data_IF_518307862412
#
_entry.id   IF_518307862412
#
_cell.length_a   1.000
_cell.length_b   1.000
_cell.length_c   1.000
_cell.angle_alpha   90.00
_cell.angle_beta   90.00
_cell.angle_gamma   90.00
#
_symmetry.space_group_name_H-M   'P 1'
#
loop_
_entity.id
_entity.type
_entity.pdbx_description
1 polymer ?
#
# COMPACT_ATOMS: atom_id res chain seq x y z
N UNK A 1 11.12 23.43 37.81
CA UNK A 1 10.82 22.00 37.43
C UNK A 1 10.44 22.38 36.61
N UNK A 2 10.57 22.36 35.40
CA UNK A 2 9.01 22.29 34.37
C UNK A 2 9.44 20.30 33.69
N UNK A 3 8.94 19.34 33.85
CA UNK A 3 8.57 18.26 33.85
C UNK A 3 7.80 18.25 32.16
N UNK A 4 9.00 18.37 31.37
CA UNK A 4 8.03 17.82 29.39
C UNK A 4 6.82 17.04 30.10
N UNK A 5 5.87 17.41 30.10
CA UNK A 5 4.76 16.43 29.66
C UNK A 5 4.65 15.35 28.43
N UNK A 6 4.95 14.12 28.76
CA UNK A 6 5.13 13.15 28.09
C UNK A 6 3.80 12.93 26.81
N UNK A 7 3.23 13.06 25.88
CA UNK A 7 2.13 12.70 25.12
C UNK A 7 1.29 11.92 25.73
N UNK A 8 2.29 10.56 25.85
CA UNK A 8 1.32 9.70 26.46
C UNK A 8 0.99 9.79 27.89
N UNK A 9 1.17 10.40 28.54
CA UNK A 9 0.74 11.17 30.21
C UNK A 9 -0.34 11.80 29.72
N UNK A 10 -0.40 12.72 28.93
CA UNK A 10 -1.45 13.73 28.80
C UNK A 10 -2.44 13.11 27.67
N UNK A 11 -2.01 11.62 27.18
CA UNK A 11 -3.71 11.00 27.34
C UNK A 11 -3.66 9.64 28.00
N UNK A 12 -3.95 10.27 29.29
CA UNK A 12 -4.00 9.44 30.26
C UNK A 12 -3.51 8.03 31.13
N UNK A 13 -2.06 7.90 30.71
CA UNK A 13 -1.47 6.79 31.25
C UNK A 13 -2.15 5.02 30.72
N UNK A 14 -3.21 5.23 29.59
CA UNK A 14 -3.44 4.16 29.41
C UNK A 14 -2.40 3.14 28.79
N UNK A 15 -1.87 1.94 29.11
CA UNK A 15 -1.24 1.36 28.28
C UNK A 15 -1.98 0.73 27.09
N UNK A 16 -0.88 1.18 26.13
CA UNK A 16 -1.02 0.55 24.88
C UNK A 16 -0.24 -0.10 23.75
N UNK A 17 -0.18 -1.24 22.97
CA UNK A 17 0.98 -1.98 22.44
C UNK A 17 1.47 -0.88 20.87
N UNK A 18 0.50 0.28 21.01
CA UNK A 18 1.60 1.13 19.72
C UNK A 18 1.74 2.61 20.60
N UNK A 19 2.96 3.10 19.77
CA UNK A 19 3.30 4.20 19.97
C UNK A 19 1.96 5.19 19.35
N UNK A 20 2.39 6.41 20.59
CA UNK A 20 1.34 7.39 20.12
C UNK A 20 1.71 8.08 19.43
N UNK A 21 3.27 8.72 19.14
CA UNK A 21 4.16 9.74 18.45
C UNK A 21 5.22 9.02 17.72
N UNK A 22 4.93 7.54 16.64
CA UNK A 22 6.09 7.00 15.97
C UNK A 22 6.86 8.17 15.35
N UNK A 23 8.27 7.78 15.34
CA UNK A 23 8.91 8.97 14.79
C UNK A 23 9.60 8.78 13.36
N UNK A 24 9.03 7.87 12.97
CA UNK A 24 9.47 6.82 11.60
C UNK A 24 8.07 5.76 11.32
N UNK A 25 8.40 5.67 9.56
CA UNK A 25 7.45 4.58 9.69
C UNK A 25 7.71 3.03 9.71
N UNK A 26 6.76 2.21 10.29
CA UNK A 26 6.94 0.92 10.73
C UNK A 26 7.78 0.04 9.63
N UNK A 27 8.81 -0.73 10.10
CA UNK A 27 9.13 -1.99 9.50
C UNK A 27 8.44 -2.84 8.97
N UNK A 28 8.12 -4.08 8.44
CA UNK A 28 8.10 -5.20 8.73
C UNK A 28 8.05 -6.03 9.87
N UNK A 29 9.65 -5.66 10.33
CA UNK A 29 10.59 -6.35 11.68
C UNK A 29 9.76 -6.15 12.78
N UNK A 30 9.30 -4.53 12.71
CA UNK A 30 8.62 -4.36 13.93
C UNK A 30 7.63 -4.60 14.19
N UNK A 31 6.21 -4.91 13.09
CA UNK A 31 5.21 -5.27 13.45
C UNK A 31 5.00 -6.53 13.74
N UNK A 32 6.28 -7.56 13.32
CA UNK A 32 6.33 -9.00 13.28
C UNK A 32 6.48 -9.37 14.74
N UNK A 33 7.10 -8.23 15.58
CA UNK A 33 7.72 -8.67 16.64
C UNK A 33 7.10 -9.64 17.85
N UNK A 34 7.06 -10.81 18.29
CA UNK A 34 6.74 -11.85 18.58
C UNK A 34 6.17 -13.17 18.33
N UNK A 35 6.48 -12.99 16.67
CA UNK A 35 5.96 -13.79 15.83
C UNK A 35 7.26 -14.90 15.56
N UNK A 36 6.75 -16.45 15.51
CA UNK A 36 7.51 -17.32 15.37
C UNK A 36 7.14 -18.69 14.86
N UNK A 37 7.95 -19.48 14.05
CA UNK A 37 7.68 -20.73 13.30
C UNK A 37 6.24 -21.23 13.99
N UNK A 38 5.19 -21.32 13.05
CA UNK A 38 3.77 -22.21 13.39
C UNK A 38 3.12 -20.72 14.20
N UNK A 39 3.15 -20.38 14.53
CA UNK A 39 2.28 -18.96 15.18
C UNK A 39 1.80 -18.22 13.89
N UNK A 40 0.39 -17.98 13.89
CA UNK A 40 -0.25 -16.88 13.66
C UNK A 40 -0.61 -15.16 14.06
N UNK A 41 -0.54 -14.93 13.18
CA UNK A 41 -0.78 -12.97 12.92
C UNK A 41 -0.76 -12.48 14.46
N UNK A 42 -1.93 -13.58 15.22
CA UNK A 42 -2.31 -12.94 16.56
C UNK A 42 -0.57 -12.90 17.56
N UNK A 43 -0.07 -13.70 17.42
CA UNK A 43 1.66 -13.57 18.08
C UNK A 43 1.91 -12.32 17.77
N UNK A 44 1.96 -11.40 16.81
CA UNK A 44 2.60 -10.34 16.47
C UNK A 44 2.11 -9.37 16.84
N UNK A 45 3.42 -8.18 16.95
CA UNK A 45 2.82 -6.37 17.48
C UNK A 45 1.86 -6.46 16.78
N UNK A 46 1.28 -6.72 15.41
CA UNK A 46 0.51 -6.25 14.51
C UNK A 46 -1.50 -6.85 15.03
N UNK A 47 -0.85 -8.00 15.66
CA UNK A 47 -1.83 -9.16 15.50
C UNK A 47 -1.96 -8.33 17.42
N UNK A 48 -1.83 -7.70 17.96
CA UNK A 48 -1.82 -7.42 19.22
C UNK A 48 -2.49 -5.90 19.29
N UNK A 49 -1.82 -4.91 18.55
CA UNK A 49 -2.80 -3.40 17.89
C UNK A 49 -3.88 -3.85 17.46
N UNK A 50 -4.17 -4.71 16.85
CA UNK A 50 -5.58 -5.15 16.12
C UNK A 50 -7.05 -5.64 17.29
N UNK A 51 -6.12 -6.52 18.01
CA UNK A 51 -6.99 -6.92 19.00
C UNK A 51 -7.13 -5.53 20.18
N UNK A 52 -6.18 -5.15 20.28
CA UNK A 52 -6.41 -3.75 21.64
C UNK A 52 -7.55 -2.86 20.57
N UNK A 53 -7.27 -2.46 19.37
CA UNK A 53 -8.14 -1.73 18.55
C UNK A 53 -9.76 -2.28 18.74
N UNK A 54 -9.90 -3.81 18.39
CA UNK A 54 -11.41 -3.82 18.78
C UNK A 54 -11.96 -4.34 20.09
N UNK A 55 -11.07 -4.48 21.19
CA UNK A 55 -11.32 -4.16 22.51
C UNK A 55 -11.92 -2.70 22.95
N UNK A 56 -11.12 -1.85 22.42
CA UNK A 56 -11.36 -0.36 22.77
C UNK A 56 -12.44 0.48 21.90
N UNK A 57 -13.24 -0.66 20.93
CA UNK A 57 -14.71 0.10 20.29
C UNK A 57 -14.34 0.61 19.05
N UNK A 58 -13.53 -0.53 18.06
CA UNK A 58 -12.85 -0.54 17.07
C UNK A 58 -13.08 0.68 16.04
N UNK A 59 -14.35 1.35 15.18
CA UNK A 59 -14.11 2.05 14.27
C UNK A 59 -14.94 3.19 15.29
N UNK A 60 -15.40 3.22 16.47
CA UNK A 60 -15.90 3.86 17.20
C UNK A 60 -15.53 3.78 18.83
N UNK A 61 -13.98 4.31 18.60
CA UNK A 61 -13.32 4.47 20.46
C UNK A 61 -13.77 5.46 21.02
N UNK A 62 -13.46 5.47 21.93
CA UNK A 62 -13.60 6.02 23.43
C UNK A 62 -12.64 7.63 22.83
N UNK A 63 -13.02 8.85 23.74
CA UNK A 63 -12.17 10.10 23.12
C UNK A 63 -11.26 10.34 23.44
N UNK A 64 -10.75 9.19 24.12
CA UNK A 64 -9.25 9.60 25.03
C UNK A 64 -7.96 7.98 23.57
N UNK A 65 -8.90 7.36 23.51
CA UNK A 65 -8.29 6.01 22.62
C UNK A 65 -8.46 6.91 21.20
N UNK A 66 -9.55 7.23 20.85
CA UNK A 66 -9.48 8.48 19.77
C UNK A 66 -8.50 9.46 19.09
N UNK A 67 -8.42 10.26 20.24
CA UNK A 67 -6.99 11.53 20.65
C UNK A 67 -5.95 10.33 20.30
N UNK A 68 -6.36 9.29 20.78
CA UNK A 68 -4.34 8.66 20.40
C UNK A 68 -4.38 8.16 19.04
N UNK A 69 -5.46 7.51 19.14
CA UNK A 69 -5.30 7.23 17.25
C UNK A 69 -4.99 8.42 16.24
N UNK A 70 -5.93 8.92 16.17
CA UNK A 70 -5.76 10.88 15.98
C UNK A 70 -4.18 11.26 15.76
N UNK A 71 -3.69 11.40 16.92
CA UNK A 71 -2.06 11.47 16.91
C UNK A 71 -1.00 10.81 16.52
N UNK A 72 -1.47 9.01 16.52
CA UNK A 72 -0.33 8.32 16.00
C UNK A 72 -0.31 8.63 14.63
N UNK A 73 -1.55 8.53 13.68
CA UNK A 73 -1.67 8.82 12.37
C UNK A 73 -1.37 10.49 12.01
N UNK A 74 -1.57 11.17 12.59
CA UNK A 74 -0.51 12.40 12.31
C UNK A 74 1.20 12.73 12.54
N UNK A 75 1.61 11.79 12.84
CA UNK A 75 2.80 11.19 13.21
C UNK A 75 3.14 10.42 12.20
N UNK A 76 2.40 9.39 11.47
CA UNK A 76 2.81 8.43 10.73
C UNK A 76 2.59 9.58 9.18
N UNK A 77 1.86 10.55 9.04
CA UNK A 77 1.68 10.97 7.88
C UNK A 77 3.14 12.08 7.94
N UNK A 78 3.62 12.44 8.90
CA UNK A 78 4.98 12.76 9.16
C UNK A 78 5.74 12.35 8.80
N UNK A 79 5.93 11.08 9.55
CA UNK A 79 7.05 10.40 8.85
C UNK A 79 7.10 9.69 7.67
N UNK A 80 5.66 9.46 6.83
CA UNK A 80 5.38 9.70 5.41
C UNK A 80 6.09 10.12 4.30
N UNK A 81 5.75 11.64 5.01
CA UNK A 81 6.46 12.82 4.10
C UNK A 81 7.80 12.91 4.29
N UNK A 82 8.73 12.82 5.48
CA UNK A 82 9.55 12.54 5.58
C UNK A 82 10.68 11.59 4.89
N UNK A 83 9.88 10.33 4.42
CA UNK A 83 10.13 9.18 4.11
C UNK A 83 9.89 9.51 2.44
N UNK A 84 9.35 9.85 1.79
CA UNK A 84 9.42 10.67 0.46
C UNK A 84 9.91 11.11 -0.36
N UNK A 85 10.81 12.69 0.79
CA UNK A 85 11.10 12.92 0.59
C UNK A 85 12.53 12.78 0.37
N UNK A 86 12.75 11.40 1.55
CA UNK A 86 14.44 11.23 1.28
C UNK A 86 14.55 10.14 0.20
N UNK A 87 13.50 9.42 0.00
CA UNK A 87 13.21 8.76 -1.43
C UNK A 87 14.07 8.94 -2.87
N UNK A 88 13.20 10.31 -3.05
CA UNK A 88 12.99 11.10 -3.96
C UNK A 88 12.50 10.64 -4.92
N UNK A 89 11.91 9.36 -5.23
CA UNK A 89 11.22 8.57 -6.52
C UNK A 89 10.31 8.53 -6.69
N UNK A 90 10.00 9.10 -7.93
CA UNK A 90 8.69 9.38 -8.37
C UNK A 90 7.67 8.01 -8.27
N UNK A 91 6.33 7.85 -7.32
CA UNK A 91 5.54 7.11 -6.96
C UNK A 91 4.56 6.70 -7.74
N UNK A 92 4.49 5.20 -8.08
CA UNK A 92 3.30 4.61 -8.86
C UNK A 92 2.76 3.44 -7.89
N UNK A 93 1.27 3.95 -7.66
CA UNK A 93 0.35 2.81 -7.60
C UNK A 93 -0.05 1.60 -7.44
N UNK A 94 0.01 0.41 -7.00
CA UNK A 94 -0.60 -0.84 -7.79
C UNK A 94 -1.91 -0.87 -6.75
N UNK A 95 -2.76 -0.94 -7.36
CA UNK A 95 -4.36 -1.13 -6.41
C UNK A 95 -5.35 -2.14 -6.90
N UNK A 96 -5.95 -3.08 -6.12
CA UNK A 96 -5.99 -4.16 -6.39
C UNK A 96 -7.07 -5.17 -5.35
N UNK A 97 -7.98 -6.28 -6.27
CA UNK A 97 -8.08 -7.16 -4.93
C UNK A 97 -7.25 -7.84 -3.44
N UNK A 98 -7.67 -7.75 -2.28
CA UNK A 98 -7.22 -8.47 -1.59
C UNK A 98 -7.47 -10.18 -1.30
N UNK A 99 -8.31 -10.46 -1.54
CA UNK A 99 -9.06 -12.03 -1.94
C UNK A 99 -8.31 -12.56 -3.36
N UNK A 100 -6.81 -12.13 -4.35
CA UNK A 100 -6.60 -12.72 -5.22
C UNK A 100 -5.58 -13.59 -4.59
N UNK A 101 -5.61 -14.73 -4.95
CA UNK A 101 -4.62 -16.06 -4.69
C UNK A 101 -3.40 -15.31 -5.90
N UNK A 102 -2.08 -16.25 -4.86
CA UNK A 102 -0.96 -16.39 -5.97
C UNK A 102 -0.58 -17.00 -6.71
N UNK A 103 -2.14 -17.95 -6.92
CA UNK A 103 -1.78 -19.02 -8.09
C UNK A 103 -2.53 -18.33 -9.15
N UNK A 104 -3.44 -17.00 -8.81
CA UNK A 104 -4.35 -16.34 -9.67
C UNK A 104 -3.50 -15.61 -11.14
N UNK A 105 -3.34 -15.48 -12.11
CA UNK A 105 -2.18 -15.14 -13.34
C UNK A 105 -2.58 -13.50 -12.97
N UNK A 106 -3.20 -12.73 -12.68
CA UNK A 106 -3.47 -11.33 -12.34
C UNK A 106 -2.14 -11.04 -10.90
N UNK A 107 -2.09 -12.00 -10.06
CA UNK A 107 -1.07 -11.75 -9.16
C UNK A 107 0.07 -11.89 -9.77
N UNK A 108 0.69 -13.00 -10.68
CA UNK A 108 1.61 -12.81 -11.30
C UNK A 108 2.07 -12.10 -12.22
N UNK A 109 1.00 -11.21 -13.16
CA UNK A 109 1.16 -9.90 -13.99
C UNK A 109 1.75 -9.02 -13.11
N UNK A 110 0.82 -8.41 -11.93
CA UNK A 110 1.32 -7.66 -11.02
C UNK A 110 2.97 -7.88 -10.29
N UNK A 111 3.14 -8.78 -10.01
CA UNK A 111 4.70 -9.41 -9.79
C UNK A 111 5.54 -8.71 -11.00
N UNK A 112 5.14 -9.07 -11.82
CA UNK A 112 6.27 -8.79 -12.83
C UNK A 112 6.11 -7.41 -13.71
N UNK A 113 5.10 -6.97 -13.59
CA UNK A 113 4.71 -4.81 -13.41
C UNK A 113 5.57 -4.44 -12.07
N UNK A 114 5.42 -4.79 -10.83
CA UNK A 114 5.72 -4.36 -10.24
C UNK A 114 7.60 -4.16 -10.67
N UNK A 115 8.11 -5.61 -10.53
CA UNK A 115 9.51 -5.40 -10.84
C UNK A 115 10.02 -4.48 -11.75
N UNK A 116 9.21 -4.91 -13.02
CA UNK A 116 9.72 -3.45 -13.96
C UNK A 116 9.81 -2.51 -13.75
N UNK A 117 8.52 -2.03 -12.68
CA UNK A 117 8.29 -0.14 -12.66
C UNK A 117 9.38 -0.29 -11.77
N UNK A 118 9.93 -0.98 -10.17
CA UNK A 118 10.89 -0.64 -9.55
C UNK A 118 12.42 -0.95 -10.21
N UNK A 119 12.85 -1.31 -11.12
CA UNK A 119 13.72 -1.76 -12.26
C UNK A 119 13.90 -0.58 -12.99
N UNK A 120 12.54 0.24 -13.25
CA UNK A 120 12.81 1.91 -14.23
C UNK A 120 13.13 2.90 -13.22
N UNK A 121 13.33 2.56 -11.52
CA UNK A 121 13.47 4.40 -10.67
C UNK A 121 12.18 4.22 -9.82
N UNK A 122 10.91 3.78 -10.26
CA UNK A 122 9.91 4.43 -9.07
C UNK A 122 9.79 3.50 -7.87
N UNK A 123 9.20 3.95 -7.02
CA UNK A 123 8.55 3.67 -5.81
C UNK A 123 7.37 2.89 -5.77
N UNK A 124 7.19 1.43 -5.64
CA UNK A 124 5.83 1.37 -5.84
C UNK A 124 5.23 0.89 -4.66
N UNK A 125 3.78 1.72 -4.50
CA UNK A 125 2.98 1.67 -3.59
C UNK A 125 1.81 0.86 -3.68
N UNK A 126 1.25 0.26 -2.58
CA UNK A 126 -0.07 -0.16 -2.94
C UNK A 126 -0.60 -0.57 -1.12
N UNK A 127 -1.66 -0.69 -0.66
CA UNK A 127 -2.92 -0.61 0.26
C UNK A 127 -2.05 -1.76 1.55
N UNK A 128 -1.35 -2.57 1.14
CA UNK A 128 -0.46 -3.39 2.27
C UNK A 128 -1.30 -4.56 2.63
N UNK A 129 -2.06 -4.67 2.10
CA UNK A 129 -2.91 -5.98 2.72
C UNK A 129 -2.11 -6.88 1.40
N UNK A 130 -2.75 -8.67 1.83
CA UNK A 130 -2.68 -9.69 0.43
C UNK A 130 -3.19 -9.47 -0.99
N UNK A 131 -3.17 -10.20 -1.14
CA UNK A 131 -3.61 -10.51 -3.14
C UNK A 131 -2.69 -9.65 -3.42
N UNK A 132 -3.61 -8.80 -4.34
CA UNK A 132 -2.66 -7.89 -5.33
C UNK A 132 -1.75 -6.75 -4.91
N UNK A 133 -2.25 -6.74 -3.65
CA UNK A 133 -1.24 -5.41 -2.76
C UNK A 133 0.00 -6.15 -2.75
N UNK A 134 0.12 -7.60 -2.16
CA UNK A 134 1.10 -8.32 -1.64
C UNK A 134 1.86 -8.54 -3.22
N UNK A 135 1.24 -8.58 -4.12
CA UNK A 135 2.09 -9.08 -5.39
C UNK A 135 2.57 -7.97 -6.11
N UNK A 136 2.15 -6.54 -5.71
CA UNK A 136 2.99 -5.19 -6.17
C UNK A 136 4.49 -4.94 -5.12
N UNK A 137 4.06 -5.89 -3.70
CA UNK A 137 5.30 -5.25 -3.12
C UNK A 137 5.94 -6.44 -3.11
N UNK A 138 5.91 -7.78 -3.12
CA UNK A 138 6.46 -8.76 -3.56
C UNK A 138 7.33 -8.61 -5.51
N UNK A 139 7.07 -8.28 -5.95
CA UNK A 139 7.37 -7.79 -7.41
C UNK A 139 8.32 -6.72 -7.34
N UNK A 140 8.33 -5.79 -6.13
CA UNK A 140 9.04 -4.84 -5.98
C UNK A 140 10.20 -5.44 -5.23
N UNK A 141 10.25 -6.09 -4.57
CA UNK A 141 11.08 -6.45 -3.64
C UNK A 141 11.90 -7.71 -4.42
N UNK A 142 11.43 -8.19 -5.25
CA UNK A 142 11.95 -9.63 -5.92
C UNK A 142 12.87 -8.64 -7.48
N UNK A 143 12.98 -6.98 -7.61
CA UNK A 143 12.86 -6.39 -8.94
C UNK A 143 14.76 -6.75 -9.05
N UNK A 144 15.36 -6.76 -8.59
CA UNK A 144 16.87 -7.24 -8.87
C UNK A 144 17.23 -9.02 -9.09
N UNK A 145 15.79 -9.64 -8.84
CA UNK A 145 15.85 -11.15 -9.24
C UNK A 145 16.17 -11.68 -10.86
N UNK A 146 16.26 -12.91 -11.16
CA UNK A 146 15.91 -13.53 -12.74
C UNK A 146 13.75 -13.42 -12.30
N UNK A 147 13.72 -13.44 -13.30
CA UNK A 147 11.99 -13.93 -13.94
C UNK A 147 12.25 -15.06 -13.22
N UNK A 148 13.19 -16.66 -13.47
CA UNK A 148 13.11 -18.09 -12.64
C UNK A 148 12.86 -17.38 -11.02
N UNK A 149 13.96 -16.71 -10.19
CA UNK A 149 13.57 -16.54 -8.79
C UNK A 149 12.60 -15.88 -8.76
N UNK A 150 12.40 -15.01 -9.42
CA UNK A 150 10.46 -14.15 -9.55
C UNK A 150 9.13 -15.74 -9.39
N UNK A 151 9.49 -16.38 -10.49
CA UNK A 151 8.60 -17.16 -10.40
C UNK A 151 8.14 -18.49 -9.59
N UNK A 152 9.70 -18.74 -8.84
CA UNK A 152 9.74 -19.63 -7.75
C UNK A 152 9.03 -19.30 -6.54
N UNK A 153 9.11 -17.75 -6.56
CA UNK A 153 8.75 -17.08 -5.18
C UNK A 153 7.30 -17.07 -5.27
N UNK A 154 6.90 -16.86 -6.64
CA UNK A 154 5.21 -16.77 -6.55
C UNK A 154 4.90 -18.45 -6.52
N UNK A 155 5.43 -19.22 -7.11
CA UNK A 155 5.17 -20.68 -7.20
C UNK A 155 5.04 -20.93 -5.58
N UNK A 156 5.98 -20.43 -4.68
CA UNK A 156 5.54 -21.02 -3.20
C UNK A 156 4.77 -20.58 -2.39
N UNK A 157 4.24 -19.45 -3.11
CA UNK A 157 3.14 -18.72 -2.13
C UNK A 157 1.71 -19.46 -2.83
N UNK A 158 1.96 -19.53 -4.03
CA UNK A 158 0.94 -20.32 -5.02
C UNK A 158 0.37 -21.89 -4.37
N UNK A 159 1.27 -22.66 -3.91
CA UNK A 159 1.15 -24.11 -3.25
C UNK A 159 0.86 -24.15 -1.95
N UNK A 160 0.76 -23.02 -1.16
CA UNK A 160 0.26 -22.89 -0.31
C UNK A 160 -1.74 -22.64 -0.10
N UNK A 161 -1.97 -22.88 1.26
CA UNK A 161 -3.32 -23.31 1.05
C UNK A 161 -3.67 -20.98 1.37
N UNK A 162 -4.53 -20.72 1.10
CA UNK A 162 -4.69 -19.36 1.20
C UNK A 162 -4.79 -18.69 2.46
N UNK A 163 -4.46 -17.60 2.74
CA UNK A 163 -4.18 -17.23 4.40
C UNK A 163 -5.46 -17.00 5.32
N UNK A 164 -6.46 -17.03 4.51
CA UNK A 164 -7.91 -17.37 5.04
C UNK A 164 -8.19 -19.02 5.72
N UNK A 165 -7.61 -19.96 4.50
CA UNK A 165 -7.18 -21.48 5.45
C UNK A 165 -6.62 -21.58 6.01
N UNK A 166 -5.10 -21.39 6.37
CA UNK A 166 -4.12 -21.33 7.12
C UNK A 166 -3.35 -20.42 7.28
N UNK A 167 -3.40 -19.47 8.55
CA UNK A 167 -2.68 -18.38 8.39
C UNK A 167 -1.45 -18.43 9.22
N UNK A 168 -0.91 -19.49 9.60
CA UNK A 168 0.40 -19.94 10.39
C UNK A 168 1.25 -20.41 9.12
N UNK A 169 0.63 -21.57 8.32
CA UNK A 169 1.40 -22.04 7.21
C UNK A 169 1.50 -20.55 6.45
N UNK A 170 0.40 -19.93 5.91
CA UNK A 170 0.62 -18.90 4.69
C UNK A 170 1.89 -18.27 5.28
N UNK A 171 2.28 -17.61 6.49
CA UNK A 171 2.62 -16.92 6.90
C UNK A 171 4.33 -17.64 7.41
N UNK A 172 4.51 -18.48 7.42
CA UNK A 172 5.71 -19.85 7.60
C UNK A 172 6.50 -19.10 6.36
N UNK A 173 5.67 -19.64 4.78
CA UNK A 173 5.62 -19.50 3.46
C UNK A 173 6.55 -18.38 3.49
N UNK A 174 5.49 -17.30 3.32
CA UNK A 174 5.75 -15.92 3.34
C UNK A 174 7.11 -15.39 4.04
N UNK A 175 7.09 -15.88 5.02
CA UNK A 175 8.46 -15.56 5.66
C UNK A 175 9.91 -15.69 4.84
N UNK A 176 9.70 -17.37 4.82
CA UNK A 176 10.70 -18.47 4.12
C UNK A 176 10.69 -17.49 2.49
N UNK A 177 9.63 -17.36 1.47
CA UNK A 177 10.39 -16.34 0.83
C UNK A 177 11.45 -15.10 0.71
N UNK A 178 10.56 -14.23 1.85
CA UNK A 178 11.49 -13.74 1.77
C UNK A 178 12.85 -13.14 2.30
N UNK A 179 12.82 -14.49 3.19
CA UNK A 179 14.54 -14.92 3.75
C UNK A 179 15.37 -15.12 2.67
N UNK A 180 14.91 -15.88 1.73
CA UNK A 180 15.84 -16.63 0.61
C UNK A 180 16.25 -15.64 0.06
N UNK A 181 14.90 -14.76 -0.59
CA UNK A 181 15.69 -13.75 -1.25
C UNK A 181 15.75 -12.15 -1.20
N UNK A 182 16.47 -12.09 0.52
CA UNK A 182 16.82 -10.82 0.75
C UNK A 182 18.03 -10.97 0.11
N UNK A 183 18.95 -9.25 0.35
CA UNK A 183 17.94 -8.23 0.83
C UNK A 183 17.34 -7.85 -0.85
N UNK A 184 15.83 -7.21 -0.43
CA UNK A 184 14.98 -6.70 -1.08
C UNK A 184 15.03 -5.23 -1.92
N UNK A 185 14.52 -5.05 -2.63
CA UNK A 185 14.56 -3.37 -2.99
C UNK A 185 13.33 -2.77 -2.24
N UNK A 186 13.33 -1.69 -1.77
CA UNK A 186 12.34 -0.85 -1.37
C UNK A 186 10.90 -0.42 -1.62
N UNK A 187 10.06 -0.51 -1.27
CA UNK A 187 9.09 -0.42 -1.91
C UNK A 187 8.06 0.23 -0.46
N UNK A 188 6.85 0.50 -0.60
CA UNK A 188 6.00 1.04 0.51
C UNK A 188 4.64 0.49 0.67
N UNK A 189 4.10 0.15 1.91
CA UNK A 189 2.83 -0.09 2.27
C UNK A 189 1.85 0.63 2.85
N UNK A 190 0.67 0.70 2.57
CA UNK A 190 -0.18 2.10 3.73
C UNK A 190 -1.51 1.38 3.75
N UNK A 191 -1.46 0.17 4.73
CA UNK A 191 -2.67 -0.27 5.30
C UNK A 191 -3.24 -0.08 6.59
N UNK A 192 -4.47 -0.65 6.97
CA UNK A 192 -4.94 -0.08 8.74
C UNK A 192 -5.08 -1.02 9.40
N UNK A 193 -5.46 -0.67 10.54
CA UNK A 193 -6.10 -1.83 11.62
C UNK A 193 -7.50 -1.99 11.18
N UNK A 194 -8.26 -1.39 10.76
CA UNK A 194 -9.74 -1.45 10.59
C UNK A 194 -10.31 -2.67 9.92
N UNK A 195 -9.61 -3.54 9.22
CA UNK A 195 -9.72 -4.12 8.30
C UNK A 195 -9.16 -5.41 9.25
N UNK A 196 -10.73 -6.82 8.99
CA UNK A 196 -10.50 -8.21 9.72
C UNK A 196 -9.14 -8.73 8.99
N UNK A 197 -8.32 -9.12 10.31
CA UNK A 197 -7.34 -10.39 10.19
C UNK A 197 -6.60 -10.00 8.55
N UNK A 198 -6.45 -8.78 8.50
CA UNK A 198 -4.97 -8.63 7.55
C UNK A 198 -4.01 -8.85 8.07
N UNK A 199 -3.02 -9.53 7.45
CA UNK A 199 -2.02 -9.73 8.08
C UNK A 199 -0.67 -8.51 7.20
N UNK A 200 0.08 -8.57 8.02
CA UNK A 200 1.56 -8.15 7.33
C UNK A 200 1.81 -8.13 6.40
N UNK A 201 2.09 -7.25 5.26
CA UNK A 201 2.83 -7.47 4.46
C UNK A 201 3.87 -8.15 4.20
N UNK A 202 4.70 -9.09 4.11
CA UNK A 202 5.53 -9.31 4.42
C UNK A 202 6.93 -8.92 3.35
N UNK A 203 6.73 -8.45 2.15
CA UNK A 203 7.63 -7.70 0.97
C UNK A 203 7.69 -6.45 1.42
N UNK A 204 6.88 -5.53 1.86
CA UNK A 204 7.23 -4.29 2.11
C UNK A 204 7.98 -3.90 3.42
N UNK A 205 9.30 -3.62 2.87
CA UNK A 205 10.27 -2.67 3.86
C UNK A 205 9.85 -2.04 4.99
N UNK A 206 9.10 -0.70 4.32
CA UNK A 206 8.58 0.65 4.67
C UNK A 206 6.67 0.31 4.59
N UNK A 207 6.38 0.59 5.66
CA UNK A 207 4.94 0.69 6.00
C UNK A 207 4.51 1.96 6.60
N UNK A 208 3.33 2.60 6.22
CA UNK A 208 2.64 3.38 7.14
C UNK A 208 1.63 3.18 7.69
N UNK A 209 0.99 2.36 8.65
CA UNK A 209 -0.24 1.75 9.05
C UNK A 209 -1.12 3.10 9.84
N UNK A 210 -2.10 2.88 9.55
CA UNK A 210 -3.50 3.92 10.05
C UNK A 210 -4.46 3.32 10.88
N UNK A 211 -4.91 4.04 12.02
CA UNK A 211 -5.94 3.62 12.54
C UNK A 211 -7.19 4.19 12.00
N UNK A 212 -7.64 5.24 11.01
CA UNK A 212 -8.04 6.20 10.39
C UNK A 212 -8.11 5.50 8.68
N UNK A 213 -9.06 4.64 7.77
CA UNK A 213 -9.30 4.23 6.40
C UNK A 213 -9.09 5.43 5.84
N UNK A 214 -10.10 6.28 6.15
CA UNK A 214 -10.30 7.83 5.32
C UNK A 214 -9.20 8.57 5.57
N UNK A 215 -8.01 8.78 6.01
CA UNK A 215 -7.31 9.57 6.31
C UNK A 215 -6.09 8.39 5.01
N UNK A 216 -6.18 7.10 5.36
CA UNK A 216 -5.47 6.05 4.51
C UNK A 216 -5.43 6.08 3.11
N UNK A 217 -6.73 6.13 3.05
CA UNK A 217 -7.47 6.13 1.43
C UNK A 217 -7.12 7.52 0.43
N UNK A 218 -7.37 8.40 1.42
CA UNK A 218 -7.03 9.80 0.71
C UNK A 218 -5.11 9.74 0.67
N UNK A 219 -4.09 9.49 1.40
CA UNK A 219 -3.14 9.58 1.74
C UNK A 219 -2.34 8.38 0.11
N UNK A 220 -3.00 7.06 0.75
CA UNK A 220 -2.71 6.37 -1.02
C UNK A 220 -2.88 6.85 -1.65
N UNK A 221 -3.92 7.72 -2.44
CA UNK A 221 -3.89 8.00 -3.57
C UNK A 221 -2.96 9.31 -4.26
N UNK A 222 -2.98 10.31 -3.02
CA UNK A 222 -2.60 11.30 -3.14
C UNK A 222 -0.88 11.09 -3.28
N UNK A 223 0.21 10.10 -2.74
CA UNK A 223 0.98 9.73 -2.77
C UNK A 223 2.18 9.55 -4.21
N UNK A 224 0.11 8.48 -5.01
CA UNK A 224 0.82 7.99 -6.44
C UNK A 224 0.93 8.66 -7.52
N UNK A 225 1.80 9.79 -7.11
CA UNK A 225 1.64 11.22 -8.39
C UNK A 225 1.96 10.29 -9.71
N UNK A 226 2.99 9.42 -10.04
CA UNK A 226 3.62 9.52 -11.32
C UNK A 226 2.32 8.60 -11.73
N UNK A 227 1.65 8.01 -11.35
CA UNK A 227 -0.18 7.36 -11.71
C UNK A 227 -0.03 5.76 -11.27
N UNK A 228 -1.42 5.75 -11.43
CA UNK A 228 -1.92 4.15 -10.48
C UNK A 228 -2.46 3.07 -11.58
N UNK A 229 -1.87 1.69 -11.37
CA UNK A 229 -2.62 0.55 -11.93
C UNK A 229 -3.44 0.20 -11.11
N UNK A 230 -4.66 -0.14 -11.55
CA UNK A 230 -6.05 -0.77 -11.26
C UNK A 230 -5.99 -2.32 -11.63
N UNK A 231 -5.70 -3.10 -11.15
CA UNK A 231 -5.63 -4.42 -10.99
C UNK A 231 -7.29 -4.88 -10.61
N UNK A 232 -7.92 -6.47 -11.09
CA UNK A 232 -9.27 -6.51 -10.68
C UNK A 232 -9.64 -6.68 -9.07
N UNK A 233 -10.32 -5.80 -8.78
CA UNK A 233 -10.82 -6.12 -7.36
C UNK A 233 -11.96 -5.84 -7.28
N UNK A 234 -12.57 -5.76 -5.61
CA UNK A 234 -13.75 -5.59 -5.05
C UNK A 234 -14.33 -3.92 -4.74
N UNK A 235 -15.38 -3.71 -3.97
CA UNK A 235 -15.67 -2.42 -3.71
C UNK A 235 -14.64 -1.63 -3.05
N UNK A 236 -13.85 -1.97 -2.26
CA UNK A 236 -12.39 -1.32 -1.96
C UNK A 236 -11.84 -0.53 -3.18
N UNK A 237 -11.04 -1.59 -4.28
CA UNK A 237 -10.91 -0.97 -5.27
C UNK A 237 -11.59 0.13 -6.31
N UNK A 238 -12.62 -0.60 -6.33
CA UNK A 238 -13.61 0.63 -7.26
C UNK A 238 -13.62 2.12 -5.98
N UNK A 239 -13.99 2.08 -5.15
CA UNK A 239 -13.59 3.55 -4.33
C UNK A 239 -12.64 4.02 -4.67
N UNK A 240 -11.35 3.84 -4.79
CA UNK A 240 -9.79 4.00 -5.23
C UNK A 240 -10.12 4.32 -6.38
N UNK A 241 -10.45 3.86 -7.59
CA UNK A 241 -10.93 4.39 -8.92
C UNK A 241 -11.51 5.56 -8.55
N UNK A 242 -12.67 5.88 -8.03
CA UNK A 242 -13.81 6.89 -8.37
C UNK A 242 -13.18 8.16 -7.59
N UNK A 243 -12.07 7.77 -6.32
CA UNK A 243 -11.41 8.58 -5.79
C UNK A 243 -10.32 9.55 -6.31
N UNK A 244 -9.62 8.73 -7.27
CA UNK A 244 -8.30 8.88 -7.95
C UNK A 244 -9.49 9.75 -9.77
N UNK A 245 -10.03 9.09 -9.95
CA UNK A 245 -10.92 10.32 -10.80
C UNK A 245 -11.05 11.43 -10.48
N UNK A 246 -11.53 11.62 -9.25
CA UNK A 246 -12.08 12.67 -8.66
C UNK A 246 -11.17 13.80 -8.16
N UNK A 247 -10.11 13.49 -8.15
CA UNK A 247 -8.27 13.90 -7.90
C UNK A 247 -8.18 14.56 -9.06
N UNK A 248 -8.01 13.45 -10.37
CA UNK A 248 -7.62 13.73 -11.21
C UNK A 248 -8.42 14.98 -12.03
N UNK A 249 -9.78 14.84 -11.99
CA UNK A 249 -10.70 15.69 -12.49
C UNK A 249 -10.41 17.47 -11.84
N UNK A 250 -10.81 17.23 -10.19
CA UNK A 250 -10.06 18.76 -9.37
C UNK A 250 -8.47 18.79 -9.71
N UNK A 251 -7.80 17.97 -10.51
CA UNK A 251 -6.51 17.94 -10.49
C UNK A 251 -5.63 18.86 -8.50
N UNK A 252 -6.15 17.79 -7.63
CA UNK A 252 -5.79 18.06 -6.50
C UNK A 252 -4.61 17.77 -6.02
N UNK A 253 -3.84 16.77 -6.48
CA UNK A 253 -2.61 16.26 -6.82
C UNK A 253 -1.44 16.73 -7.93
N UNK A 254 -2.49 16.91 -8.99
CA UNK A 254 -2.04 17.35 -10.40
C UNK A 254 -2.75 15.89 -10.80
N UNK A 255 -1.87 15.86 -12.16
CA UNK A 255 -2.70 15.16 -13.40
C UNK A 255 -1.78 13.66 -13.56
N UNK A 256 -2.54 12.55 -13.06
CA UNK A 256 -1.76 10.67 -13.26
C UNK A 256 -2.43 10.27 -14.47
N UNK A 257 -1.52 9.37 -14.96
CA UNK A 257 -2.34 7.95 -15.49
C UNK A 257 -3.05 6.90 -14.69
N UNK A 258 -4.31 6.93 -14.94
CA UNK A 258 -4.92 5.99 -14.78
C UNK A 258 -4.95 4.45 -15.55
N UNK A 259 -4.52 3.38 -15.36
CA UNK A 259 -4.13 2.17 -16.14
C UNK A 259 -4.76 1.02 -15.61
N UNK A 260 -5.67 0.46 -16.27
CA UNK A 260 -6.39 -0.56 -15.85
C UNK A 260 -6.17 -1.88 -16.58
N UNK A 261 -5.42 -2.90 -15.39
CA UNK A 261 -5.11 -4.21 -15.69
C UNK A 261 -6.34 -5.44 -16.23
N UNK A 262 -6.49 -5.99 -17.09
CA UNK A 262 -7.41 -7.05 -17.42
C UNK A 262 -8.41 -6.01 -18.02
N UNK A 263 -8.64 -5.85 -19.07
CA UNK A 263 -9.79 -5.75 -20.23
C UNK A 263 -10.97 -6.44 -19.79
N UNK A 264 -11.22 -7.73 -19.65
CA UNK A 264 -11.96 -8.14 -19.77
C UNK A 264 -13.11 -7.85 -18.44
N UNK A 265 -12.02 -7.85 -17.31
CA UNK A 265 -12.66 -7.68 -16.22
C UNK A 265 -13.38 -5.95 -16.20
N UNK A 266 -12.55 -5.38 -16.90
CA UNK A 266 -13.32 -3.80 -16.75
C UNK A 266 -13.91 -3.50 -17.53
N UNK A 267 -13.91 -3.75 -18.68
CA UNK A 267 -14.64 -3.44 -20.06
C UNK A 267 -16.00 -4.28 -20.37
N UNK A 268 -15.79 -5.95 -20.02
CA UNK A 268 -16.77 -6.55 -20.53
C UNK A 268 -17.75 -7.03 -19.42
N UNK A 269 -16.90 -7.39 -17.90
CA UNK A 269 -17.72 -7.97 -16.64
C UNK A 269 -18.21 -6.95 -16.09
N UNK A 270 -17.37 -6.02 -15.78
CA UNK A 270 -17.62 -5.02 -14.74
C UNK A 270 -18.42 -3.54 -15.37
N UNK A 271 -18.31 -3.41 -16.79
CA UNK A 271 -18.42 -2.48 -17.87
C UNK A 271 -18.13 -0.71 -16.76
N UNK A 272 -17.27 -1.18 -15.83
CA UNK A 272 -16.84 -0.19 -15.81
C UNK A 272 -16.16 1.09 -16.16
N UNK A 273 -14.60 0.62 -16.60
CA UNK A 273 -13.54 1.57 -17.71
C UNK A 273 -14.70 2.84 -18.79
N UNK A 274 -15.52 2.02 -19.51
CA UNK A 274 -16.35 2.59 -20.36
C UNK A 274 -17.07 3.59 -20.08
N UNK A 275 -17.81 3.45 -18.87
CA UNK A 275 -18.73 4.38 -17.88
C UNK A 275 -17.85 5.15 -17.42
N UNK A 276 -16.57 5.06 -16.78
CA UNK A 276 -15.55 5.89 -16.55
C UNK A 276 -15.12 6.85 -17.59
N UNK A 277 -14.81 6.06 -18.79
CA UNK A 277 -14.20 6.88 -20.02
C UNK A 277 -15.12 8.13 -20.16
N UNK A 278 -16.51 7.83 -20.19
CA UNK A 278 -17.80 8.78 -21.01
C UNK A 278 -17.64 9.88 -19.54
N UNK A 279 -17.33 9.95 -18.47
CA UNK A 279 -17.33 10.89 -17.37
C UNK A 279 -15.94 12.00 -17.59
N UNK A 280 -15.00 10.81 -18.12
CA UNK A 280 -13.19 11.19 -18.03
C UNK A 280 -13.42 12.45 -19.44
N UNK A 281 -14.17 12.34 -20.83
CA UNK A 281 -14.21 12.74 -21.65
C UNK A 281 -15.01 14.38 -20.86
N UNK A 282 -15.83 13.88 -20.91
CA UNK A 282 -16.86 15.26 -19.97
C UNK A 282 -15.92 16.17 -19.10
N UNK A 283 -15.31 15.80 -18.25
CA UNK A 283 -14.22 16.00 -17.40
C UNK A 283 -13.17 16.72 -17.64
N UNK A 284 -12.63 16.00 -18.91
CA UNK A 284 -11.70 16.56 -18.91
C UNK A 284 -10.34 16.03 -18.40
N UNK A 285 -10.14 14.68 -18.49
CA UNK A 285 -8.50 13.56 -17.94
C UNK A 285 -9.34 12.30 -18.82
N UNK A 286 -9.84 12.10 -19.99
CA UNK A 286 -10.21 11.31 -20.90
C UNK A 286 -8.75 10.17 -21.25
N UNK A 287 -7.78 11.50 -21.12
CA UNK A 287 -6.59 11.08 -21.90
C UNK A 287 -5.01 10.60 -20.54
N UNK A 288 -6.13 10.40 -19.54
CA UNK A 288 -5.43 9.77 -18.71
C UNK A 288 -5.57 8.04 -18.18
N UNK A 289 -6.64 7.64 -19.23
CA UNK A 289 -7.02 6.49 -19.10
C UNK A 289 -6.67 5.84 -19.98
N UNK A 290 -6.61 4.38 -19.81
CA UNK A 290 -5.80 2.95 -20.81
C UNK A 290 -6.23 1.90 -19.98
N UNK A 291 -6.57 1.56 -20.69
CA UNK A 291 -6.74 -0.25 -20.24
C UNK A 291 -6.08 -0.90 -21.42
N UNK A 292 -5.13 -2.68 -19.88
CA UNK A 292 -3.52 -3.59 -21.06
C UNK A 292 -4.16 -4.88 -20.34
N UNK A 293 -3.65 -5.66 -20.82
CA UNK A 293 -3.74 -6.87 -20.22
C UNK A 293 -2.70 -7.58 -20.02
N UNK A 294 -1.51 -6.84 -20.56
CA UNK A 294 -0.08 -7.26 -20.18
C UNK A 294 0.44 -6.41 -19.62
N UNK A 295 2.01 -6.63 -19.02
CA UNK A 295 2.86 -5.82 -18.06
C UNK A 295 3.44 -4.61 -19.09
N UNK A 296 3.59 -5.04 -20.30
CA UNK A 296 4.87 -4.64 -21.36
C UNK A 296 3.74 -3.18 -21.44
N UNK A 297 2.99 -3.28 -21.61
CA UNK A 297 1.77 -1.93 -22.47
C UNK A 297 1.61 -1.03 -21.29
N UNK A 298 1.00 -1.68 -20.43
CA UNK A 298 1.40 -0.74 -18.90
C UNK A 298 2.38 -0.08 -19.15
N UNK A 299 3.76 -0.83 -19.13
CA UNK A 299 4.73 -0.14 -18.92
C UNK A 299 5.49 0.99 -19.94
N UNK A 300 4.43 1.11 -20.98
CA UNK A 300 5.20 2.24 -21.77
C UNK A 300 4.13 3.46 -21.34
N UNK A 301 3.14 3.30 -20.68
CA UNK A 301 2.83 4.67 -19.76
C UNK A 301 3.92 4.78 -18.85
N UNK A 302 5.32 4.38 -18.26
CA UNK A 302 5.83 4.61 -17.30
C UNK A 302 7.44 4.82 -18.04
N UNK A 303 7.81 5.65 -18.89
CA UNK A 303 8.99 5.37 -19.11
C UNK A 303 10.57 5.33 -18.15
N UNK A 304 11.35 4.78 -18.51
CA UNK A 304 12.74 4.63 -17.68
C UNK A 304 13.02 6.06 -17.21
N UNK A 305 13.01 6.21 -15.98
CA UNK A 305 14.00 7.58 -15.23
C UNK A 305 15.03 7.29 -15.10
N UNK A 306 15.89 8.76 -15.82
CA UNK A 306 17.08 8.49 -15.68
C UNK A 306 17.77 8.75 -14.20
N UNK A 307 18.77 8.05 -14.10
CA UNK A 307 19.38 8.33 -12.40
C UNK A 307 19.94 9.69 -12.81
N UNK A 308 19.26 10.62 -11.58
CA UNK A 308 19.70 12.15 -11.31
C UNK A 308 18.97 13.12 -12.01
N UNK A 309 17.53 12.96 -12.61
CA UNK A 309 16.50 13.69 -12.73
C UNK A 309 16.17 14.67 -11.17
N UNK A 310 15.77 15.70 -11.40
CA UNK A 310 15.42 16.61 -10.62
C UNK A 310 14.36 16.14 -9.51
N UNK A 311 13.96 15.38 -8.37
CA UNK A 311 13.19 15.19 -7.44
C UNK A 311 12.43 16.27 -7.54
N UNK A 312 12.33 17.81 -8.04
CA UNK A 312 12.54 18.69 -7.24
C UNK A 312 10.49 19.03 -7.14
N UNK A 313 10.19 18.10 -8.44
CA UNK A 313 8.83 18.50 -8.50
C UNK A 313 7.25 17.88 -7.95
N UNK A 314 7.85 16.60 -7.89
CA UNK A 314 6.33 15.75 -7.35
C UNK A 314 6.02 15.90 -5.68
N UNK A 315 7.38 15.39 -4.64
CA UNK A 315 6.56 14.80 -3.49
C UNK A 315 6.74 16.38 -2.87
N UNK A 316 7.65 17.19 -3.58
CA UNK A 316 7.51 18.51 -2.42
C UNK A 316 6.44 19.20 -2.27
N UNK A 317 5.77 18.66 -3.74
CA UNK A 317 4.42 19.61 -4.04
C UNK A 317 3.08 18.84 -3.60
N UNK A 318 3.73 17.98 -3.50
CA UNK A 318 2.16 17.05 -2.71
C UNK A 318 2.47 17.04 -0.95
N UNK A 319 3.03 17.52 -0.79
CA UNK A 319 3.63 17.46 0.48
C UNK A 319 3.77 19.12 2.06
N UNK A 320 4.08 19.91 0.31
CA UNK A 320 3.50 21.15 1.02
C UNK A 320 1.44 21.54 0.79
N UNK A 321 0.86 20.75 -0.12
CA UNK A 321 -0.16 20.54 -0.33
C UNK A 321 -1.00 19.54 0.79
N UNK A 322 -0.30 18.85 1.15
CA UNK A 322 -1.02 18.23 2.78
C UNK A 322 -0.44 19.08 3.75
N UNK A 323 0.55 19.49 3.58
CA UNK A 323 1.11 20.50 5.03
C UNK A 323 -0.25 22.05 5.16
N UNK A 324 -0.59 22.51 3.59
CA UNK A 324 -1.59 23.62 3.32
C UNK A 324 -3.01 23.59 3.70
N UNK A 325 -3.31 22.14 3.90
CA UNK A 325 -4.86 21.71 4.18
C UNK A 325 -5.41 21.88 5.35
N UNK A 326 -4.01 21.99 5.91
CA UNK A 326 -4.43 22.46 7.40
C UNK A 326 -4.61 23.72 8.57
#
# INVERSE_FOLDING_TARGET
MGGELRLEDALGGVERPYLVSPQRLYTRDDLMQGWHPGADHSATLDGRIYAHVKAHGGRAPDMMEGLAQRTHDHFIDSALAGFLMESARPVIGIMGGSGTLASDPNYRRVVELAASLTQRGYLVVGGGALGIMEAANLGAYLAARSDRERDDAVQALADTPGYASDQAGYLQVAVGVRERFAPGAESLAIPTWVSEGEPINQFAPHIAKYFSNSIREDGLLAVATAGIVFAPGGAGTMQEIFQDAAQNAYKVFGRSPMVFLDRQHYCADTGLYPALQRQAERLGFADLLSVADEPADILKRFPVRPSGLDATDTPRRVLMRMRNLR
#
